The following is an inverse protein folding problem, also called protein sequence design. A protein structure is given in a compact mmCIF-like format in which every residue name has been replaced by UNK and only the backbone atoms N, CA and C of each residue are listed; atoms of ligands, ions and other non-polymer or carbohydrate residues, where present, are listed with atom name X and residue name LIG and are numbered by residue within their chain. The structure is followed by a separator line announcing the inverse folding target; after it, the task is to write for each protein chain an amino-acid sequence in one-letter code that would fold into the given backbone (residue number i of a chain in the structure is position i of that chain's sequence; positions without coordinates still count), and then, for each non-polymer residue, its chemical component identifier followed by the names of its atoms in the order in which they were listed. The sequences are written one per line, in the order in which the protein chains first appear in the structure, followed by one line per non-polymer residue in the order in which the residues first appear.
data_IF_911573980488
#
_entry.id   IF_911573980488
#
_cell.length_a   1.000
_cell.length_b   1.000
_cell.length_c   1.000
_cell.angle_alpha   90.00
_cell.angle_beta   90.00
_cell.angle_gamma   90.00
#
_symmetry.space_group_name_H-M   'P 1'
#
loop_
_entity.id
_entity.type
_entity.pdbx_description
1 polymer ?
#
# COMPACT_ATOMS: atom_id res chain seq x y z
N UNK A 1 -11.51 -13.98 -2.83
CA UNK A 1 -12.42 -12.70 -2.40
C UNK A 1 -11.66 -12.12 -2.39
N UNK A 2 -11.56 -11.02 -3.31
CA UNK A 2 -10.98 -8.92 -3.08
C UNK A 2 -11.22 -8.52 -2.02
N UNK A 3 -10.17 -8.10 -1.39
CA UNK A 3 -10.60 -7.14 -0.22
C UNK A 3 -10.66 -6.41 -0.98
N UNK A 4 -11.41 -5.13 -0.38
CA UNK A 4 -12.33 -3.50 -0.18
C UNK A 4 -11.85 -2.88 0.29
N UNK A 5 -10.91 -1.55 -0.01
CA UNK A 5 -10.34 -0.32 1.01
C UNK A 5 -11.41 0.16 2.06
N UNK A 6 -12.67 0.20 1.42
CA UNK A 6 -13.80 0.35 2.07
C UNK A 6 -13.87 -0.53 3.37
N UNK A 7 -13.24 -1.98 3.22
CA UNK A 7 -13.76 -3.41 4.69
C UNK A 7 -12.73 -2.89 5.20
N UNK A 8 -11.83 -2.46 4.87
CA UNK A 8 -10.46 -1.85 6.09
C UNK A 8 -10.63 -0.61 6.94
N UNK A 9 -11.38 0.23 6.31
CA UNK A 9 -11.60 1.39 7.05
C UNK A 9 -12.63 1.28 7.74
N UNK A 10 -13.72 0.80 7.17
CA UNK A 10 -15.13 -0.14 7.46
C UNK A 10 -15.14 -0.27 8.95
N UNK A 11 -13.82 -1.49 8.91
CA UNK A 11 -13.74 -2.49 10.29
C UNK A 11 -12.88 -1.55 10.82
N UNK A 12 -11.65 -0.42 10.99
CA UNK A 12 -10.95 -0.05 11.62
C UNK A 12 -12.15 1.24 12.46
N UNK A 13 -13.06 2.10 11.45
CA UNK A 13 -13.86 3.02 11.97
C UNK A 13 -14.69 2.57 12.55
N UNK A 14 -15.29 0.87 12.65
CA UNK A 14 -16.53 0.42 13.42
C UNK A 14 -16.34 0.61 14.57
N UNK A 15 -17.59 1.08 15.83
CA UNK A 15 -17.45 0.69 17.09
C UNK A 15 -17.00 -0.27 17.24
N UNK A 16 -17.14 -1.31 16.93
CA UNK A 16 -16.93 -2.67 17.20
C UNK A 16 -15.93 -3.35 16.21
N UNK A 17 -15.16 -2.46 16.01
CA UNK A 17 -13.41 -2.67 15.32
C UNK A 17 -12.88 -4.09 16.48
N UNK A 18 -11.94 -4.37 15.25
CA UNK A 18 -11.49 -6.05 15.83
C UNK A 18 -9.90 -5.88 15.28
N UNK A 19 -8.98 -6.71 16.14
CA UNK A 19 -7.81 -6.61 14.96
C UNK A 19 -7.68 -7.71 14.19
N UNK A 20 -7.30 -7.51 12.71
CA UNK A 20 -7.66 -8.00 11.79
C UNK A 20 -5.76 -8.33 10.66
N UNK A 21 -5.92 -9.45 10.41
CA UNK A 21 -5.05 -9.46 9.16
C UNK A 21 -5.41 -9.34 7.61
N UNK A 22 -4.99 -8.93 6.76
CA UNK A 22 -5.86 -8.43 5.47
C UNK A 22 -4.53 -9.05 5.15
N UNK A 23 -4.17 -10.22 4.01
CA UNK A 23 -3.61 -10.65 2.98
C UNK A 23 -4.32 -10.37 1.77
N UNK A 24 -3.58 -9.54 0.96
CA UNK A 24 -3.99 -9.02 -0.58
C UNK A 24 -2.98 -9.91 -1.14
N UNK A 25 -3.17 -10.68 -2.40
CA UNK A 25 -2.53 -11.47 -3.14
C UNK A 25 -2.34 -10.52 -4.35
N UNK A 26 -1.71 -11.06 -5.26
CA UNK A 26 -1.42 -9.97 -6.50
C UNK A 26 -2.30 -9.65 -7.13
N UNK A 27 -3.25 -10.13 -7.38
CA UNK A 27 -4.64 -10.54 -8.31
C UNK A 27 -5.35 -9.27 -7.18
N UNK A 28 -5.17 -9.19 -6.26
CA UNK A 28 -6.03 -8.25 -5.52
C UNK A 28 -5.88 -6.34 -6.23
N UNK A 29 -7.09 -5.73 -6.29
CA UNK A 29 -6.73 -4.50 -6.83
C UNK A 29 -6.30 -3.55 -6.06
N UNK A 30 -6.13 -3.83 -4.69
CA UNK A 30 -4.56 -3.10 -3.88
C UNK A 30 -3.66 -3.36 -3.88
N UNK A 31 -3.36 -4.74 -4.34
CA UNK A 31 -1.81 -5.14 -4.35
C UNK A 31 -1.84 -4.24 -5.55
N UNK A 32 -2.32 -4.28 -6.88
CA UNK A 32 -2.19 -3.50 -8.02
C UNK A 32 -2.38 -2.21 -7.82
N UNK A 33 -2.60 -1.60 -6.59
CA UNK A 33 -2.54 0.16 -7.04
C UNK A 33 -1.44 0.20 -6.15
N UNK A 34 -1.07 0.06 -5.06
CA UNK A 34 0.60 -0.27 -4.13
C UNK A 34 1.87 0.14 -5.21
N UNK A 35 1.44 -1.42 -5.99
CA UNK A 35 2.58 -1.82 -6.63
C UNK A 35 2.77 -0.33 -7.62
N UNK A 36 2.42 0.63 -8.07
CA UNK A 36 1.75 1.72 -8.64
C UNK A 36 2.83 2.90 -7.99
N UNK A 37 2.42 3.44 -6.55
CA UNK A 37 3.26 4.35 -5.87
C UNK A 37 4.76 4.18 -6.03
N UNK A 38 5.22 5.53 -6.25
CA UNK A 38 6.60 5.79 -6.34
C UNK A 38 7.51 5.26 -5.38
N UNK A 39 7.17 5.00 -4.11
CA UNK A 39 8.10 4.82 -3.03
C UNK A 39 8.05 3.49 -2.66
N UNK A 40 6.98 2.63 -3.32
CA UNK A 40 6.63 1.08 -3.25
C UNK A 40 7.67 0.96 -4.37
N UNK A 41 8.25 1.58 -6.18
CA UNK A 41 8.46 0.79 -7.16
C UNK A 41 10.12 1.16 -6.87
N UNK A 42 10.45 2.01 -6.00
CA UNK A 42 11.81 2.71 -5.91
C UNK A 42 12.22 1.59 -4.58
N UNK A 43 11.58 1.25 -3.38
CA UNK A 43 12.07 -0.01 -2.76
C UNK A 43 12.17 -1.23 -3.82
N UNK A 44 11.78 -1.79 -4.39
CA UNK A 44 11.56 -2.77 -5.15
C UNK A 44 12.77 -2.84 -6.06
N UNK A 45 12.98 -1.62 -6.75
CA UNK A 45 14.19 -1.44 -7.83
C UNK A 45 15.36 -1.29 -7.01
N UNK A 46 14.94 -0.96 -5.54
CA UNK A 46 16.49 -0.97 -4.92
C UNK A 46 17.23 -2.48 -4.22
N UNK A 47 15.62 -3.08 -4.10
CA UNK A 47 15.86 -4.84 -4.08
C UNK A 47 16.52 -6.09 -5.01
N UNK A 48 15.70 -4.84 -6.71
CA UNK A 48 16.15 -5.37 -7.69
C UNK A 48 17.65 -4.93 -7.70
N UNK A 49 18.44 -3.69 -7.42
CA UNK A 49 19.51 -3.45 -7.76
C UNK A 49 20.46 -4.35 -6.99
N UNK A 50 20.69 -4.62 -5.51
CA UNK A 50 21.24 -5.23 -4.74
C UNK A 50 20.93 -6.71 -5.11
N UNK A 51 19.66 -7.11 -5.75
CA UNK A 51 20.08 -8.65 -6.23
C UNK A 51 21.01 -8.35 -7.56
N UNK A 52 20.41 -8.06 -8.44
CA UNK A 52 21.63 -8.08 -9.36
C UNK A 52 23.19 -7.84 -9.49
N UNK A 53 23.58 -7.21 -8.07
CA UNK A 53 25.12 -7.07 -7.63
C UNK A 53 25.45 -7.54 -7.18
N UNK A 54 24.82 -8.64 -5.86
CA UNK A 54 24.82 -9.61 -5.06
C UNK A 54 24.18 -10.59 -5.46
N UNK A 55 24.13 -11.21 -6.74
CA UNK A 55 23.46 -12.31 -7.06
C UNK A 55 23.82 -14.06 -6.36
N UNK A 56 24.93 -14.40 -6.19
CA UNK A 56 25.19 -15.53 -5.32
C UNK A 56 24.71 -15.79 -3.81
N UNK A 57 24.96 -14.46 -3.68
CA UNK A 57 24.41 -14.12 -2.12
C UNK A 57 22.67 -14.19 -1.85
N UNK A 58 22.53 -13.60 -2.45
CA UNK A 58 20.54 -14.20 -3.01
C UNK A 58 19.99 -15.05 -3.18
N UNK A 59 21.16 -15.97 -4.12
CA UNK A 59 20.83 -17.60 -4.04
C UNK A 59 20.92 -18.31 -3.09
N UNK A 60 21.64 -17.96 -1.84
CA UNK A 60 21.94 -19.01 -0.81
C UNK A 60 21.31 -18.38 0.23
N UNK A 61 20.78 -16.64 0.46
CA UNK A 61 20.33 -16.42 1.89
C UNK A 61 19.08 -15.64 2.01
N UNK A 62 18.52 -15.69 0.24
CA UNK A 62 17.18 -14.51 -0.05
C UNK A 62 15.81 -15.38 -0.80
N UNK A 63 16.79 -17.19 -0.37
CA UNK A 63 15.34 -17.58 -1.30
C UNK A 63 13.96 -17.79 0.01
N UNK A 64 12.86 -18.00 -0.98
CA UNK A 64 11.34 -17.66 -0.36
C UNK A 64 11.59 -18.97 0.87
N UNK A 65 10.82 -18.90 2.16
CA UNK A 65 10.51 -19.67 2.97
C UNK A 65 9.54 -20.42 2.91
N UNK A 66 8.83 -21.47 2.34
CA UNK A 66 7.85 -22.28 2.15
C UNK A 66 7.15 -22.09 3.60
N UNK A 67 7.73 -22.21 4.78
CA UNK A 67 7.31 -22.52 6.04
C UNK A 67 6.57 -20.95 6.31
N UNK A 68 7.05 -19.77 5.95
CA UNK A 68 6.86 -18.59 6.46
C UNK A 68 5.19 -18.02 6.21
N UNK A 69 4.54 -17.49 6.85
CA UNK A 69 3.25 -16.51 6.37
C UNK A 69 3.00 -15.46 6.87
N UNK A 70 2.38 -14.46 6.43
CA UNK A 70 2.44 -13.46 7.28
C UNK A 70 1.04 -13.54 8.18
N UNK A 71 1.42 -12.58 9.60
CA UNK A 71 0.92 -12.40 10.80
C UNK A 71 0.48 -11.39 11.43
N UNK A 72 -0.30 -11.40 12.53
CA UNK A 72 -0.57 -10.02 13.15
C UNK A 72 0.58 -9.28 14.23
N UNK A 73 1.71 -9.43 14.09
CA UNK A 73 2.71 -9.15 14.72
C UNK A 73 3.32 -7.32 14.40
N UNK A 74 3.59 -6.93 14.82
CA UNK A 74 4.28 -5.26 14.85
C UNK A 74 5.58 -5.38 16.11
N UNK A 75 6.78 -5.18 15.57
CA UNK A 75 7.33 -5.35 14.09
C UNK A 75 6.67 -6.34 13.47
N UNK A 76 6.88 -6.44 12.64
CA UNK A 76 6.54 -7.54 11.17
C UNK A 76 7.90 -8.98 11.52
N UNK A 77 7.07 -9.80 11.37
CA UNK A 77 7.67 -11.05 11.75
C UNK A 77 7.54 -11.51 10.05
N UNK A 78 8.74 -11.11 9.32
CA UNK A 78 8.68 -11.17 7.87
C UNK A 78 9.21 -12.48 7.76
N UNK A 79 9.59 -13.04 6.68
CA UNK A 79 10.20 -14.01 5.96
C UNK A 79 11.60 -13.80 6.28
N UNK A 80 12.27 -15.42 7.21
CA UNK A 80 13.55 -15.20 8.27
C UNK A 80 14.74 -14.83 6.98
N UNK A 81 14.12 -15.58 5.57
CA UNK A 81 15.42 -14.76 4.54
C UNK A 81 15.03 -13.68 3.83
N UNK A 82 14.08 -12.28 4.11
CA UNK A 82 13.80 -11.32 3.46
C UNK A 82 14.90 -10.71 3.18
N UNK A 83 15.14 -9.84 2.62
CA UNK A 83 15.93 -8.87 2.03
C UNK A 83 15.28 -7.46 1.91
N UNK A 84 15.26 -6.79 3.21
CA UNK A 84 13.91 -6.23 3.64
C UNK A 84 14.40 -4.35 3.96
N UNK A 85 13.55 -4.03 3.45
CA UNK A 85 13.41 -2.33 3.33
C UNK A 85 12.61 -1.70 4.26
N UNK A 86 12.46 -0.87 4.85
CA UNK A 86 11.77 0.13 5.62
C UNK A 86 12.04 1.26 4.80
N UNK A 87 10.05 2.31 4.49
CA UNK A 87 10.25 3.59 3.48
C UNK A 87 9.27 4.09 5.02
N UNK A 88 9.73 4.98 5.23
CA UNK A 88 9.40 5.83 6.05
C UNK A 88 8.46 7.20 5.43
N UNK A 89 7.24 7.27 6.09
CA UNK A 89 6.50 8.73 5.22
C UNK A 89 6.80 9.30 4.13
N UNK A 90 6.30 8.72 2.79
CA UNK A 90 6.08 8.68 1.70
C UNK A 90 5.42 10.11 1.24
N UNK A 91 5.89 10.90 0.21
CA UNK A 91 4.44 12.02 -0.02
C UNK A 91 3.48 11.37 0.09
N UNK A 92 2.20 12.58 0.14
CA UNK A 92 0.93 12.14 0.47
C UNK A 92 0.56 11.54 1.26
N UNK A 93 1.67 11.06 2.89
CA UNK A 93 1.31 10.25 3.86
C UNK A 93 1.40 10.99 5.31
N UNK A 94 1.39 12.14 4.91
CA UNK A 94 1.50 13.41 5.70
C UNK A 94 -0.01 13.84 6.49
N UNK A 95 -0.04 13.91 7.91
CA UNK A 95 -0.74 14.42 8.91
C UNK A 95 -1.76 15.46 8.06
N UNK A 96 -1.61 16.42 7.46
CA UNK A 96 -2.60 17.30 6.58
C UNK A 96 -3.36 16.76 5.57
N UNK A 97 -2.73 15.55 4.70
CA UNK A 97 -3.28 15.14 3.63
C UNK A 97 -4.40 14.12 4.18
N UNK A 98 -4.00 13.56 5.30
CA UNK A 98 -4.59 12.80 6.01
C UNK A 98 -5.85 13.13 6.73
N UNK A 99 -5.63 14.57 6.97
CA UNK A 99 -7.01 15.54 7.69
C UNK A 99 -8.08 15.76 6.63
N UNK A 100 -7.41 16.28 5.77
CA UNK A 100 -8.22 16.66 4.61
C UNK A 100 -9.57 15.47 3.58
N UNK A 101 -8.53 14.31 3.44
CA UNK A 101 -9.08 12.61 2.92
C UNK A 101 -10.10 12.49 4.27
N UNK A 102 -9.78 12.70 5.32
CA UNK A 102 -10.59 12.01 6.64
C UNK A 102 -12.15 12.88 6.67
N UNK A 103 -11.99 14.25 6.57
CA UNK A 103 -13.09 15.29 6.51
C UNK A 103 -14.40 14.60 5.71
N UNK A 104 -13.50 14.50 4.20
CA UNK A 104 -14.10 13.92 3.40
C UNK A 104 -15.02 12.35 3.64
N UNK A 105 -13.65 11.91 4.44
CA UNK A 105 -14.66 10.32 4.16
C UNK A 105 -15.57 10.37 5.48
N UNK A 106 -15.78 11.25 6.82
CA UNK A 106 -16.53 11.47 8.15
C UNK A 106 -17.98 12.36 7.16
N UNK A 107 -17.33 12.84 6.41
CA UNK A 107 -18.89 13.86 5.60
C UNK A 107 -19.39 12.49 4.98
N UNK A 108 -19.17 12.10 4.10
CA UNK A 108 -20.04 11.07 3.66
C UNK A 108 -20.53 9.44 3.77
N UNK A 109 -20.07 9.18 5.03
CA UNK A 109 -20.97 8.48 6.48
C UNK A 109 -21.70 9.03 6.91
N UNK A 110 -21.66 10.25 7.05
CA UNK A 110 -22.96 10.98 7.76
C UNK A 110 -23.74 11.36 6.95
N UNK A 111 -23.33 11.86 5.72
CA UNK A 111 -24.45 11.44 4.98
C UNK A 111 -25.54 10.71 4.58
N UNK A 112 -24.57 9.36 4.14
CA UNK A 112 -25.12 8.44 4.14
C UNK A 112 -26.08 7.83 5.21
N UNK A 113 -26.10 7.81 6.37
CA UNK A 113 -26.76 7.91 8.08
C UNK A 113 -28.00 8.67 7.67
N UNK A 114 -27.71 10.01 7.06
CA UNK A 114 -28.51 10.93 7.07
C UNK A 114 -29.88 10.83 6.06
N UNK A 115 -29.09 10.09 5.03
CA UNK A 115 -29.96 9.61 3.73
C UNK A 115 -31.06 8.45 4.28
N UNK A 116 -30.27 7.44 5.52
CA UNK A 116 -30.87 6.44 5.63
C UNK A 116 -32.47 6.40 6.64
N UNK A 117 -31.77 7.48 7.33
CA UNK A 117 -33.04 8.22 8.68
C UNK A 117 -34.05 9.11 7.92
N UNK A 118 -33.89 9.24 7.24
CA UNK A 118 -34.91 10.39 6.43
C UNK A 118 -35.81 9.61 5.46
N UNK A 119 -36.25 7.96 5.44
CA UNK A 119 -37.14 7.73 4.64
C UNK A 119 -37.09 7.17 3.62
N UNK A 120 -36.69 6.16 3.22
CA UNK A 120 -37.43 5.40 1.77
C UNK A 120 -38.32 5.95 0.81
N UNK A 121 -37.20 7.80 0.91
CA UNK A 121 -38.33 7.42 -0.91
C UNK A 121 -36.61 8.93 -1.55
N UNK A 122 -36.05 7.88 -2.70
CA UNK A 122 -34.61 8.82 -3.59
C UNK A 122 -34.96 7.53 -4.59
N UNK A 123 -35.15 8.22 -5.99
CA UNK A 123 -35.17 7.33 -7.42
C UNK A 123 -34.16 6.53 -7.38
N UNK A 124 -33.80 5.28 -8.32
CA UNK A 124 -33.30 4.74 -8.42
C UNK A 124 -31.31 5.03 -8.05
N UNK A 125 -30.37 4.20 -7.50
CA UNK A 125 -29.29 4.25 -6.82
C UNK A 125 -28.09 4.84 -7.88
N UNK A 126 -28.37 4.99 -9.08
CA UNK A 126 -28.05 5.91 -10.48
C UNK A 126 -28.04 7.42 -10.65
N UNK A 127 -29.23 8.00 -9.53
CA UNK A 127 -29.23 9.54 -10.09
C UNK A 127 -28.93 10.50 -8.72
N UNK A 128 -28.21 10.10 -7.59
CA UNK A 128 -27.70 11.26 -6.67
C UNK A 128 -26.09 10.52 -7.13
N UNK A 129 -25.09 11.99 -7.10
CA UNK A 129 -23.56 11.42 -7.10
C UNK A 129 -23.34 11.40 -5.78
N UNK A 130 -23.62 10.69 -4.73
CA UNK A 130 -23.38 9.99 -3.80
C UNK A 130 -21.74 10.51 -4.08
N UNK A 131 -20.87 11.43 -3.16
CA UNK A 131 -19.38 11.62 -3.83
C UNK A 131 -18.81 10.00 -3.71
N UNK A 132 -18.20 9.37 -4.80
CA UNK A 132 -17.37 7.95 -4.52
C UNK A 132 -16.87 8.55 -3.41
N UNK A 133 -16.85 7.83 -2.21
CA UNK A 133 -16.22 7.97 -1.18
C UNK A 133 -14.49 7.97 -1.71
N UNK A 134 -13.56 9.27 -1.35
CA UNK A 134 -12.61 9.40 -1.83
C UNK A 134 -12.04 8.10 -0.31
N UNK A 135 -11.82 6.90 -0.15
CA UNK A 135 -11.13 6.32 0.37
C UNK A 135 -9.83 5.96 0.37
N UNK A 136 -9.50 5.97 -0.71
CA UNK A 136 -7.82 6.28 -1.33
C UNK A 136 -7.18 6.92 -0.82
N UNK A 137 -6.97 8.85 -0.92
CA UNK A 137 -6.37 8.92 -0.49
C UNK A 137 -6.10 8.90 1.30
N UNK A 138 -7.56 8.86 2.02
CA UNK A 138 -7.79 8.31 3.52
C UNK A 138 -7.23 7.18 3.66
N UNK A 139 -6.71 6.09 2.98
CA UNK A 139 -6.17 4.76 3.05
C UNK A 139 -4.40 4.82 2.75
N UNK A 140 -4.37 5.96 1.45
CA UNK A 140 -2.98 6.06 0.89
C UNK A 140 -2.34 6.76 2.34
N UNK A 141 -3.11 7.96 3.04
CA UNK A 141 -2.42 8.46 3.83
C UNK A 141 -1.93 7.64 5.49
N UNK A 142 -3.07 6.57 5.83
CA UNK A 142 -3.12 6.07 6.79
C UNK A 142 -2.14 4.72 6.68
N UNK A 143 -1.28 4.39 5.78
CA UNK A 143 -0.27 3.28 5.41
C UNK A 143 1.04 4.37 6.34
N UNK A 144 1.42 5.66 5.61
CA UNK A 144 1.68 6.32 6.94
C UNK A 144 3.84 5.83 6.73
N UNK A 145 4.16 4.90 6.66
CA UNK A 145 5.37 4.27 6.61
C UNK A 145 4.80 2.81 6.52
N UNK A 146 6.12 1.95 6.00
CA UNK A 146 5.82 0.50 5.41
C UNK A 146 6.79 -0.63 5.19
N UNK A 147 7.06 -1.66 5.26
CA UNK A 147 7.72 -2.36 5.17
C UNK A 147 7.61 -3.26 3.94
N UNK A 148 9.08 -3.07 2.67
CA UNK A 148 9.50 -4.16 2.01
C UNK A 148 10.23 -5.58 1.88
N UNK A 149 9.45 -6.62 1.87
CA UNK A 149 10.57 -7.40 2.08
C UNK A 149 10.26 -8.57 0.78
N UNK A 150 11.52 -8.51 0.58
CA UNK A 150 12.08 -9.44 -0.82
C UNK A 150 12.43 -10.53 -0.63
N UNK A 151 12.20 -11.60 -1.38
CA UNK A 151 12.85 -13.00 -1.43
C UNK A 151 12.83 -13.60 -3.08
N UNK A 152 13.86 -14.41 -3.00
CA UNK A 152 13.69 -15.32 -5.06
C UNK A 152 12.65 -16.79 -4.59
N UNK A 153 12.15 -16.48 -5.67
CA UNK A 153 11.35 -18.13 -5.49
C UNK A 153 12.78 -19.17 -6.56
N UNK A 154 13.31 -18.46 -7.76
CA UNK A 154 14.62 -18.84 -8.33
C UNK A 154 15.12 -17.71 -8.98
N UNK A 155 16.29 -18.10 -9.10
CA UNK A 155 17.57 -16.96 -9.54
C UNK A 155 18.60 -17.85 -10.43
N UNK A 156 18.84 -17.10 -11.06
CA UNK A 156 19.79 -17.54 -12.37
C UNK A 156 21.01 -16.43 -12.48
N UNK A 157 22.39 -16.70 -11.53
CA UNK A 157 22.98 -15.27 -11.93
C UNK A 157 23.96 -15.32 -12.84
N UNK A 158 23.94 -16.91 -14.10
CA UNK A 158 24.48 -16.94 -15.11
C UNK A 158 24.33 -16.31 -16.52
N UNK A 159 22.82 -16.59 -16.11
CA UNK A 159 21.63 -16.03 -16.95
C UNK A 159 20.89 -14.79 -16.63
N UNK A 160 21.67 -14.48 -15.59
CA UNK A 160 20.92 -12.72 -15.24
C UNK A 160 19.27 -12.77 -14.87
N UNK A 161 18.65 -13.95 -14.56
CA UNK A 161 17.47 -13.60 -14.36
C UNK A 161 16.72 -14.04 -12.90
N UNK A 162 15.80 -13.68 -12.38
CA UNK A 162 15.10 -14.01 -11.17
C UNK A 162 13.64 -14.36 -11.38
N UNK A 163 12.87 -15.31 -10.31
CA UNK A 163 11.67 -14.48 -9.95
C UNK A 163 11.35 -13.89 -8.74
N UNK A 164 10.96 -12.66 -7.97
CA UNK A 164 11.12 -11.99 -7.20
C UNK A 164 9.79 -12.22 -6.42
N UNK A 165 9.51 -12.61 -5.09
CA UNK A 165 8.99 -12.63 -4.29
C UNK A 165 8.66 -11.57 -3.56
N UNK A 166 7.84 -10.46 -3.77
CA UNK A 166 7.90 -9.24 -3.10
C UNK A 166 6.55 -9.32 -1.68
N UNK A 167 6.64 -8.86 -0.61
CA UNK A 167 6.13 -8.65 0.38
C UNK A 167 6.44 -7.16 1.43
N UNK A 168 4.59 -6.72 0.67
CA UNK A 168 4.23 -5.36 1.83
C UNK A 168 3.83 -5.15 2.79
N UNK A 169 4.14 -4.25 3.70
CA UNK A 169 3.66 -4.70 5.19
C UNK A 169 3.66 -3.47 5.79
N UNK A 170 2.19 -3.21 6.61
CA UNK A 170 1.62 -1.94 6.77
C UNK A 170 1.20 -2.45 8.00
N UNK A 171 1.19 -1.62 9.03
CA UNK A 171 -0.03 -1.12 10.33
C UNK A 171 -0.62 -0.59 10.40
N UNK A 172 -1.99 -0.35 9.98
CA UNK A 172 -2.95 0.87 10.61
C UNK A 172 -3.27 0.85 11.87
N UNK A 173 -3.21 1.95 12.48
CA UNK A 173 -3.75 1.84 13.63
C UNK A 173 -4.20 3.23 14.16
N UNK A 174 -4.72 4.10 15.43
CA UNK A 174 -4.71 4.92 16.33
C UNK A 174 -3.50 6.04 15.91
N UNK A 175 -1.89 6.04 16.15
CA UNK A 175 -1.23 6.31 15.38
C UNK A 175 -1.18 6.55 14.21
N UNK A 176 -1.46 6.14 13.13
CA UNK A 176 -1.81 6.25 11.66
C UNK A 176 -2.14 7.96 11.69
N UNK A 177 -3.14 8.35 12.43
CA UNK A 177 -4.21 9.21 12.62
C UNK A 177 -3.67 10.17 13.11
N UNK A 178 -2.66 9.94 14.04
CA UNK A 178 -2.00 10.75 14.81
C UNK A 178 -2.95 11.96 16.14
N UNK A 179 -2.96 13.03 15.85
CA UNK A 179 -3.99 13.99 16.81
C UNK A 179 -5.13 13.74 16.67
N UNK A 180 -5.46 13.46 15.53
CA UNK A 180 -6.79 12.93 14.43
C UNK A 180 -7.77 11.99 14.98
N UNK A 181 -6.99 10.41 15.56
CA UNK A 181 -7.92 10.23 16.01
C UNK A 181 -8.70 10.42 17.15
N UNK A 182 -8.24 11.31 17.75
CA UNK A 182 -8.95 12.10 19.24
C UNK A 182 -9.99 12.86 18.80
N UNK A 183 -10.62 12.95 17.14
CA UNK A 183 -11.41 13.95 16.84
C UNK A 183 -13.02 13.70 17.00
N UNK A 184 -13.89 14.60 17.53
CA UNK A 184 -15.50 13.79 17.95
C UNK A 184 -15.53 13.29 17.23
N UNK A 185 -15.78 13.29 15.60
CA UNK A 185 -16.42 12.23 14.61
C UNK A 185 -16.20 10.94 14.34
N UNK A 186 -14.96 10.62 15.49
CA UNK A 186 -14.41 9.29 15.55
C UNK A 186 -14.48 8.75 17.10
N UNK A 187 -15.33 9.42 17.83
CA UNK A 187 -15.20 8.74 19.38
C UNK A 187 -16.23 7.54 19.56
N UNK A 188 -17.02 7.40 18.78
CA UNK A 188 -17.50 5.72 18.23
C UNK A 188 -16.89 4.67 17.94
N UNK A 189 -15.47 5.15 16.98
CA UNK A 189 -15.23 4.23 16.52
C UNK A 189 -14.08 3.43 17.48
N UNK A 190 -13.74 2.33 17.18
CA UNK A 190 -12.85 1.45 18.04
C UNK A 190 -11.52 1.67 17.78
N UNK A 191 -10.76 1.42 16.20
CA UNK A 191 -9.77 1.72 15.52
C UNK A 191 -8.61 0.38 16.01
N UNK A 192 -9.38 -0.38 15.79
CA UNK A 192 -8.43 -1.71 16.75
C UNK A 192 -6.98 -2.08 15.16
N UNK A 193 -6.01 -2.60 15.73
CA UNK A 193 -4.63 -2.62 14.96
C UNK A 193 -5.28 -3.13 13.56
N UNK A 194 -5.05 -2.63 11.93
CA UNK A 194 -5.42 -3.65 11.21
C UNK A 194 -4.00 -3.76 10.50
N UNK A 195 -3.57 -5.27 10.19
CA UNK A 195 -2.08 -5.84 9.79
C UNK A 195 -2.68 -5.99 8.54
N UNK A 196 -1.95 -5.22 7.63
CA UNK A 196 -2.16 -5.53 5.74
C UNK A 196 -1.00 -5.86 5.17
N UNK A 197 -0.94 -7.21 4.65
CA UNK A 197 -0.08 -7.75 3.54
C UNK A 197 -0.15 -7.71 1.95
N UNK A 198 0.56 -7.17 1.30
CA UNK A 198 0.18 -6.89 0.04
C UNK A 198 1.58 -8.09 -0.39
N UNK A 199 1.11 -8.82 -1.60
CA UNK A 199 2.20 -9.93 -1.93
C UNK A 199 2.09 -9.84 -3.59
N UNK A 200 3.10 -9.87 -4.23
CA UNK A 200 3.25 -9.98 -5.54
C UNK A 200 4.55 -10.69 -5.82
N UNK A 201 4.39 -11.43 -7.25
CA UNK A 201 5.69 -11.66 -7.66
C UNK A 201 6.30 -10.34 -8.83
N UNK A 202 7.77 -10.44 -9.29
CA UNK A 202 8.28 -9.66 -9.93
C UNK A 202 9.15 -10.56 -10.76
N UNK A 203 9.28 -10.52 -12.26
CA UNK A 203 10.21 -11.44 -13.01
C UNK A 203 11.17 -10.04 -13.22
N UNK A 204 12.39 -10.25 -12.86
CA UNK A 204 13.50 -9.83 -13.01
C UNK A 204 14.90 -10.11 -13.78
N UNK A 205 15.57 -9.25 -15.06
CA UNK A 205 16.36 -9.63 -15.19
C UNK A 205 17.35 -8.73 -15.12
N UNK A 206 18.63 -8.54 -15.01
CA UNK A 206 19.70 -7.86 -15.50
C UNK A 206 21.09 -8.09 -16.22
N UNK A 207 21.81 -6.80 -16.52
CA UNK A 207 22.85 -6.75 -17.60
C UNK A 207 22.52 -5.94 -18.74
N UNK A 208 23.23 -5.97 -19.61
CA UNK A 208 23.22 -5.50 -20.65
C UNK A 208 22.29 -6.13 -21.63
N UNK A 209 21.08 -5.78 -21.69
CA UNK A 209 20.52 -5.64 -23.32
C UNK A 209 21.02 -4.22 -23.45
N UNK A 210 21.16 -4.68 -24.87
CA UNK A 210 21.71 -3.45 -25.83
C UNK A 210 20.62 -2.31 -25.64
N UNK A 211 21.06 -0.73 -25.76
CA UNK A 211 20.26 0.33 -26.26
C UNK A 211 19.30 0.25 -27.58
N UNK A 212 18.22 -0.03 -26.91
CA UNK A 212 17.26 0.86 -27.80
C UNK A 212 17.02 2.09 -26.96
N UNK A 213 17.07 2.79 -27.24
CA UNK A 213 17.84 3.71 -28.71
C UNK A 213 17.04 5.11 -28.55
N UNK A 214 18.14 5.85 -28.90
CA UNK A 214 17.87 7.49 -28.99
C UNK A 214 16.34 7.90 -28.43
N UNK A 215 16.50 9.25 -27.67
CA UNK A 215 15.68 10.24 -27.31
C UNK A 215 16.13 11.12 -28.48
N UNK A 216 14.89 11.86 -28.57
CA UNK A 216 15.50 13.06 -29.27
C UNK A 216 15.80 13.94 -28.43
N UNK A 217 16.78 14.85 -28.54
CA UNK A 217 17.60 16.10 -28.49
C UNK A 217 17.02 17.34 -28.16
N UNK A 218 16.50 17.53 -27.30
CA UNK A 218 15.76 18.84 -27.41
C UNK A 218 14.78 19.95 -28.00
N UNK A 219 14.62 21.32 -27.57
CA UNK A 219 15.87 22.55 -26.85
C UNK A 219 15.15 22.94 -25.09
N UNK A 220 16.30 23.50 -24.72
CA UNK A 220 15.49 25.09 -24.48
C UNK A 220 15.53 24.85 -23.10
N UNK A 221 16.32 25.43 -22.47
CA UNK A 221 15.98 25.89 -21.02
C UNK A 221 15.10 27.80 -21.32
N UNK A 222 13.86 27.81 -20.88
CA UNK A 222 12.60 28.90 -20.70
C UNK A 222 12.30 29.06 -19.75
N UNK A 223 12.48 30.38 -18.94
CA UNK A 223 11.91 31.34 -18.00
C UNK A 223 10.47 30.74 -18.05
N UNK A 224 9.48 30.27 -16.90
CA UNK A 224 8.25 30.77 -16.67
C UNK A 224 8.20 31.52 -15.09
N UNK A 225 8.27 32.87 -15.38
CA UNK A 225 7.69 34.03 -14.11
C UNK A 225 6.76 33.81 -13.69
N UNK A 226 6.36 34.18 -12.49
CA UNK A 226 5.46 34.17 -11.83
C UNK A 226 4.44 34.92 -12.09
#
# INVERSE_FOLDING_TARGET
MSTTIGQILDNFFSPFSVERLWVMPETDNYTTIVRRWQPVIDAVNQAKANLAANCPLWKTSHMTSASWKPGKTDPPATDPNAYSIWVGSPPGTDPDTCREAFIVYAGSIAARAAARALGGVIPPLNSIPLPTVQTWELYTCSIGSFGISATVDNVDCAAKTAKMNIWMYNVMSKKSFGRFASHPAFAASGMEKQYMWWNWSESHTWGSAGSAGGGPGGPGRGTVDW
#
